data_IF_748846337835
#
_entry.id   IF_748846337835
#
_cell.length_a   1.000
_cell.length_b   1.000
_cell.length_c   1.000
_cell.angle_alpha   90.00
_cell.angle_beta   90.00
_cell.angle_gamma   90.00
#
_symmetry.space_group_name_H-M   'P 1'
#
loop_
_entity.id
_entity.type
_entity.pdbx_description
1 polymer ?
#
# COMPACT_ATOMS: atom_id res chain seq x y z
N UNK A 1 -2.20 11.86 28.75
CA UNK A 1 -3.24 10.89 29.28
C UNK A 1 -3.80 9.85 28.08
N UNK A 2 -3.92 8.46 28.66
CA UNK A 2 -4.02 7.44 27.75
C UNK A 2 -5.74 8.03 27.02
N UNK A 3 -6.65 8.49 27.14
CA UNK A 3 -7.47 8.64 26.64
C UNK A 3 -7.67 9.90 25.64
N UNK A 4 -6.38 10.67 25.85
CA UNK A 4 -6.44 11.48 24.87
C UNK A 4 -5.69 10.73 23.27
N UNK A 5 -4.95 9.76 24.24
CA UNK A 5 -3.96 8.83 22.71
C UNK A 5 -4.66 8.29 21.66
N UNK A 6 -5.50 7.42 22.80
CA UNK A 6 -6.69 6.79 22.05
C UNK A 6 -7.56 7.55 21.12
N UNK A 7 -7.99 8.62 21.66
CA UNK A 7 -9.19 9.50 20.69
C UNK A 7 -8.06 10.07 19.56
N UNK A 8 -7.05 10.57 19.58
CA UNK A 8 -6.17 10.86 18.33
C UNK A 8 -6.17 9.67 17.43
N UNK A 9 -5.57 8.27 17.81
CA UNK A 9 -5.61 7.58 17.15
C UNK A 9 -7.01 7.08 16.31
N UNK A 10 -8.11 7.51 16.61
CA UNK A 10 -9.56 6.99 16.11
C UNK A 10 -9.66 8.10 15.10
N UNK A 11 -9.12 9.63 15.63
CA UNK A 11 -9.37 10.45 14.46
C UNK A 11 -8.26 11.10 13.65
N UNK A 12 -7.23 10.21 13.71
CA UNK A 12 -6.27 10.62 12.61
C UNK A 12 -6.25 10.12 11.34
N UNK A 13 -6.00 10.52 10.97
CA UNK A 13 -6.02 10.69 9.54
C UNK A 13 -5.58 9.55 8.69
N UNK A 14 -5.91 8.75 7.74
CA UNK A 14 -4.53 7.72 6.92
C UNK A 14 -4.58 8.02 5.75
N UNK A 15 -2.96 7.63 5.64
CA UNK A 15 -2.67 7.48 4.11
C UNK A 15 -2.39 6.82 3.94
N UNK A 16 -3.59 5.87 2.85
CA UNK A 16 -3.42 4.27 2.38
C UNK A 16 -2.65 4.21 1.05
N UNK A 17 -1.38 3.55 1.20
CA UNK A 17 -0.26 3.27 -0.07
C UNK A 17 -0.72 2.03 -0.38
N UNK A 18 -0.75 1.33 -1.45
CA UNK A 18 -1.01 0.35 -2.23
C UNK A 18 0.16 -0.38 -2.61
N UNK A 19 0.66 -0.72 -1.98
CA UNK A 19 1.78 -1.57 -2.84
C UNK A 19 1.68 -2.66 -3.73
N UNK A 20 1.99 -2.51 -5.30
CA UNK A 20 2.18 -3.17 -5.99
C UNK A 20 3.58 -4.05 -6.14
N UNK A 21 3.10 -5.65 -6.75
CA UNK A 21 4.34 -6.38 -7.20
C UNK A 21 4.91 -6.46 -8.56
N UNK A 22 5.63 -5.91 -9.33
CA UNK A 22 6.04 -5.88 -10.73
C UNK A 22 7.12 -6.83 -10.40
N UNK A 23 7.43 -7.20 -12.00
CA UNK A 23 8.54 -8.26 -12.01
C UNK A 23 10.01 -8.29 -11.69
N UNK A 24 10.44 -7.21 -11.39
CA UNK A 24 11.85 -6.63 -11.00
C UNK A 24 11.59 -6.03 -10.15
N UNK A 25 10.53 -5.17 -9.33
CA UNK A 25 10.69 -4.48 -8.30
C UNK A 25 9.54 -4.21 -7.56
N UNK A 26 8.90 -3.72 -6.48
CA UNK A 26 7.91 -3.09 -6.02
C UNK A 26 7.81 -1.77 -6.00
N UNK A 27 6.57 -1.68 -6.02
CA UNK A 27 5.91 0.06 -6.27
C UNK A 27 5.06 0.41 -5.26
N UNK A 28 4.83 1.65 -4.82
CA UNK A 28 3.65 1.65 -4.25
C UNK A 28 3.00 3.71 -4.73
N UNK A 29 1.99 3.33 -4.11
CA UNK A 29 1.21 4.59 -4.62
C UNK A 29 0.75 5.12 -3.78
N UNK A 30 -0.29 6.35 -2.84
CA UNK A 30 -0.59 6.73 -2.29
C UNK A 30 -2.25 7.15 -3.29
N UNK A 31 -3.41 5.76 -2.24
CA UNK A 31 -4.68 5.75 -2.91
C UNK A 31 -5.30 7.37 -2.77
N UNK A 32 -5.17 7.95 -1.82
CA UNK A 32 -5.95 8.90 -1.26
C UNK A 32 -5.23 9.95 -0.82
N UNK A 33 -3.76 10.36 -1.56
CA UNK A 33 -2.87 11.62 -1.25
C UNK A 33 -2.39 11.73 -2.10
N UNK A 34 -2.34 12.42 -3.21
CA UNK A 34 -1.44 12.85 -4.44
C UNK A 34 -0.09 12.81 -4.23
N UNK A 35 1.05 12.62 -5.09
CA UNK A 35 2.37 12.78 -5.10
C UNK A 35 2.75 12.27 -4.83
N UNK A 36 2.55 10.91 -4.01
CA UNK A 36 3.12 9.68 -2.84
C UNK A 36 3.48 8.76 -3.93
N UNK A 37 4.58 8.30 -4.08
CA UNK A 37 5.07 6.90 -4.79
C UNK A 37 6.60 7.04 -4.58
N UNK A 38 6.47 5.39 -4.06
CA UNK A 38 8.08 4.87 -4.10
C UNK A 38 8.35 3.58 -4.60
N UNK A 39 9.45 3.00 -4.54
CA UNK A 39 9.89 1.88 -5.30
C UNK A 39 10.93 1.41 -4.45
N UNK A 40 10.95 0.17 -4.37
CA UNK A 40 12.35 -0.30 -4.10
C UNK A 40 12.03 -2.08 -4.37
N UNK A 41 13.28 -3.01 -3.46
CA UNK A 41 14.06 -3.86 -4.12
C UNK A 41 12.82 -4.87 -3.07
N UNK A 42 12.36 -4.57 -1.95
CA UNK A 42 11.54 -5.27 -0.75
C UNK A 42 10.41 -4.31 -0.34
N UNK A 43 9.42 -4.78 0.17
CA UNK A 43 8.34 -4.24 0.84
C UNK A 43 8.88 -3.32 2.04
N UNK A 44 9.82 -3.75 2.40
CA UNK A 44 10.57 -2.62 3.58
C UNK A 44 11.17 -1.17 2.95
N UNK A 45 11.73 -1.61 1.63
CA UNK A 45 12.30 -0.66 0.82
C UNK A 45 11.55 0.42 0.49
N UNK A 46 9.95 -0.18 0.21
CA UNK A 46 9.60 0.53 -0.80
C UNK A 46 8.53 1.15 0.79
N UNK A 47 8.31 0.75 1.61
CA UNK A 47 8.22 1.51 3.12
C UNK A 47 8.83 2.69 3.47
N UNK A 48 10.28 2.12 3.73
CA UNK A 48 11.52 3.37 3.44
C UNK A 48 11.38 4.04 2.73
N UNK A 49 11.07 4.00 1.26
CA UNK A 49 10.94 4.92 0.60
C UNK A 49 10.24 5.79 0.35
N UNK A 50 8.82 5.50 0.68
CA UNK A 50 7.72 6.21 1.05
C UNK A 50 7.97 7.33 2.14
N UNK A 51 8.84 7.57 3.39
CA UNK A 51 8.82 8.06 4.23
C UNK A 51 9.96 9.01 3.48
N UNK A 52 10.47 8.62 2.96
CA UNK A 52 11.45 9.40 2.35
C UNK A 52 10.84 10.57 1.35
N UNK A 53 9.89 9.83 0.80
CA UNK A 53 9.50 11.00 -0.32
C UNK A 53 8.21 11.46 0.28
N UNK A 54 7.71 11.50 1.49
CA UNK A 54 6.48 12.04 2.12
C UNK A 54 7.54 13.62 3.14
N UNK A 55 9.24 12.90 3.22
CA UNK A 55 9.68 14.43 3.75
C UNK A 55 10.20 15.28 2.58
N UNK A 56 10.36 14.70 1.36
CA UNK A 56 11.02 15.35 0.11
C UNK A 56 9.97 16.12 0.12
N UNK A 57 8.82 15.80 0.29
CA UNK A 57 7.75 16.86 -0.34
C UNK A 57 7.72 17.81 0.07
N UNK A 58 7.63 17.28 1.44
CA UNK A 58 7.63 18.44 2.73
C UNK A 58 8.76 19.59 2.70
N UNK A 59 9.70 19.11 2.45
CA UNK A 59 11.11 19.85 2.28
C UNK A 59 11.44 20.94 0.86
N UNK A 60 10.52 20.41 -0.32
CA UNK A 60 10.84 21.00 -1.50
C UNK A 60 9.54 22.45 -1.37
N UNK A 61 8.46 21.69 -1.08
CA UNK A 61 7.24 22.96 -1.05
C UNK A 61 6.66 23.44 -0.19
N UNK A 62 5.70 24.39 0.03
CA UNK A 62 5.53 25.21 0.77
C UNK A 62 4.78 24.69 1.82
N UNK A 63 4.30 25.26 2.61
CA UNK A 63 3.21 24.03 3.59
C UNK A 63 1.60 24.04 2.77
N UNK A 64 1.40 25.25 2.06
CA UNK A 64 0.20 25.55 1.51
C UNK A 64 0.01 24.49 0.25
N UNK A 65 1.15 24.42 -0.18
CA UNK A 65 0.96 23.18 -1.60
C UNK A 65 0.92 21.88 -0.77
N UNK A 66 1.05 21.68 0.31
CA UNK A 66 1.11 20.07 0.63
C UNK A 66 -0.21 19.73 0.27
N UNK A 67 -0.73 18.50 0.69
CA UNK A 67 -1.92 17.48 0.46
C UNK A 67 -2.43 18.02 1.80
N UNK A 68 -3.71 17.88 1.63
CA UNK A 68 -4.69 18.17 2.54
C UNK A 68 -3.95 17.03 3.91
N UNK A 69 -4.42 16.01 3.48
CA UNK A 69 -3.50 14.83 5.06
C UNK A 69 -1.88 15.09 5.24
N UNK A 70 -1.16 15.57 4.86
CA UNK A 70 -0.14 15.87 5.35
C UNK A 70 0.01 16.79 6.12
N UNK A 71 -0.64 17.34 6.13
CA UNK A 71 -1.15 19.07 6.86
C UNK A 71 -0.95 18.93 8.65
N UNK A 72 -1.90 17.84 8.76
CA UNK A 72 -1.92 17.56 10.37
C UNK A 72 -1.54 16.15 10.50
N UNK A 73 -1.52 15.31 12.02
CA UNK A 73 -1.15 14.09 11.97
C UNK A 73 -1.57 13.07 11.53
N UNK A 74 -1.04 12.53 11.21
CA UNK A 74 -1.37 11.07 10.25
C UNK A 74 -0.85 9.72 10.16
N UNK A 75 -1.09 8.42 9.95
CA UNK A 75 -0.61 7.15 10.05
C UNK A 75 -0.80 6.79 8.44
N UNK A 76 -0.03 5.75 8.35
CA UNK A 76 -0.14 5.11 6.78
C UNK A 76 -0.75 3.70 6.98
N UNK A 77 -1.80 3.21 6.27
CA UNK A 77 -1.88 1.83 6.62
C UNK A 77 -1.28 1.40 4.84
N UNK A 78 -1.12 0.17 5.14
CA UNK A 78 -0.33 -0.22 4.02
C UNK A 78 -1.61 -1.40 3.23
N UNK A 79 -1.48 -1.60 2.13
CA UNK A 79 -2.33 -2.30 1.46
C UNK A 79 -1.34 -2.80 0.48
N UNK A 80 -1.94 -4.47 0.36
CA UNK A 80 -1.05 -5.31 -1.21
C UNK A 80 -2.43 -5.16 -2.34
N UNK A 81 -2.03 -5.24 -3.75
CA UNK A 81 -2.28 -5.14 -5.07
C UNK A 81 -2.56 -6.47 -5.11
N UNK A 82 -3.40 -6.92 -4.89
CA UNK A 82 -3.94 -8.78 -4.49
C UNK A 82 -3.11 -9.28 -5.80
N UNK A 83 -3.98 -8.52 -7.07
CA UNK A 83 -3.74 -9.30 -8.52
C UNK A 83 -2.19 -9.37 -8.88
N UNK A 84 -1.46 -8.38 -8.42
CA UNK A 84 -0.03 -8.04 -8.80
C UNK A 84 0.88 -9.39 -8.03
N UNK A 85 0.31 -9.55 -6.84
CA UNK A 85 1.31 -10.02 -6.21
C UNK A 85 1.13 -11.59 -6.47
N UNK A 86 -0.39 -12.14 -6.82
CA UNK A 86 -0.93 -13.16 -7.03
C UNK A 86 -0.07 -13.65 -8.56
N UNK A 87 -0.40 -12.80 -9.53
CA UNK A 87 0.48 -12.42 -10.83
C UNK A 87 1.52 -13.20 -10.70
N UNK A 88 2.69 -12.80 -9.89
CA UNK A 88 4.46 -12.75 -9.98
C UNK A 88 4.16 -13.76 -9.15
N UNK A 89 3.62 -14.09 -8.18
CA UNK A 89 3.88 -15.44 -7.39
C UNK A 89 3.11 -16.87 -7.79
N UNK A 90 2.77 -16.91 -8.51
CA UNK A 90 1.87 -17.61 -9.55
C UNK A 90 2.99 -18.71 -10.65
N UNK A 91 3.77 -17.57 -10.91
CA UNK A 91 5.32 -18.46 -11.05
C UNK A 91 6.02 -19.58 -10.74
N UNK A 92 5.94 -19.09 -8.90
CA UNK A 92 6.96 -20.36 -7.82
C UNK A 92 5.96 -20.73 -7.32
N UNK A 93 4.39 -20.59 -7.26
CA UNK A 93 3.54 -21.04 -5.80
C UNK A 93 2.03 -21.74 -6.57
N UNK A 94 1.82 -22.87 -6.11
CA UNK A 94 0.82 -23.91 -6.64
C UNK A 94 -0.38 -22.54 -5.72
N UNK A 95 -1.67 -23.09 -6.18
CA UNK A 95 -2.62 -22.20 -5.62
C UNK A 95 -2.87 -22.89 -4.16
N UNK A 96 -2.48 -24.08 -3.97
CA UNK A 96 -2.51 -24.18 -2.11
C UNK A 96 -1.68 -23.24 -1.65
N UNK A 97 -0.40 -23.46 -2.39
CA UNK A 97 0.84 -22.72 -1.58
C UNK A 97 0.42 -21.14 -0.89
N UNK A 98 -0.55 -20.81 -2.51
CA UNK A 98 -0.32 -19.05 -1.92
C UNK A 98 -1.71 -19.13 -1.29
N UNK A 99 -3.05 -20.29 -1.16
CA UNK A 99 -3.86 -20.28 0.00
C UNK A 99 -3.06 -20.30 1.34
N UNK A 100 -2.11 -20.96 1.69
CA UNK A 100 -1.50 -20.88 2.65
C UNK A 100 -1.14 -19.76 3.37
N UNK A 101 -0.24 -18.60 2.25
CA UNK A 101 0.55 -17.70 2.23
C UNK A 101 -0.40 -16.93 2.92
N UNK A 102 -1.31 -16.50 1.89
CA UNK A 102 -2.48 -15.01 1.67
C UNK A 102 -3.58 -15.63 2.83
N UNK A 103 -3.74 -16.49 3.07
CA UNK A 103 -5.25 -17.16 3.76
C UNK A 103 -6.71 -16.72 3.01
N UNK A 104 -6.64 -16.85 1.24
CA UNK A 104 -7.22 -16.53 0.04
C UNK A 104 -7.46 -18.20 -0.01
N UNK A 105 -8.91 -18.24 -0.27
CA UNK A 105 -9.23 -19.58 -0.63
C UNK A 105 -8.72 -19.92 -2.03
N UNK A 106 -8.44 -20.99 -2.89
CA UNK A 106 -7.79 -21.46 -4.10
C UNK A 106 -9.00 -20.74 -5.19
N UNK A 107 -9.99 -20.94 -4.83
CA UNK A 107 -11.01 -20.41 -5.94
C UNK A 107 -11.23 -18.77 -6.25
N UNK A 108 -11.22 -17.86 -4.84
CA UNK A 108 -10.75 -16.83 -5.08
C UNK A 108 -9.40 -16.33 -5.43
N UNK A 109 -8.12 -17.31 -5.42
CA UNK A 109 -7.29 -16.63 -5.69
C UNK A 109 -7.53 -17.01 -7.42
N UNK A 110 -8.24 -18.26 -7.85
CA UNK A 110 -8.28 -18.28 -9.50
C UNK A 110 -8.78 -17.56 -10.16
N UNK A 111 -10.13 -16.87 -9.23
CA UNK A 111 -10.50 -15.59 -10.03
C UNK A 111 -9.70 -14.19 -9.75
N UNK A 112 -9.18 -14.24 -9.04
CA UNK A 112 -8.15 -12.70 -9.25
C UNK A 112 -7.04 -13.13 -10.18
N UNK A 113 -6.40 -14.30 -10.68
CA UNK A 113 -5.48 -14.89 -11.63
C UNK A 113 -6.10 -15.07 -13.15
N UNK A 114 -7.64 -14.89 -12.85
CA UNK A 114 -7.83 -14.88 -14.23
C UNK A 114 -8.73 -13.53 -14.50
N UNK A 115 -8.23 -12.75 -13.68
CA UNK A 115 -9.23 -10.91 -13.82
C UNK A 115 -11.08 -11.31 -13.92
N UNK A 116 -11.57 -12.26 -13.74
CA UNK A 116 -12.60 -12.36 -12.86
C UNK A 116 -13.40 -11.32 -12.11
N UNK A 117 -12.48 -11.42 -11.14
CA UNK A 117 -13.27 -10.32 -10.35
C UNK A 117 -11.60 -9.75 -9.52
N UNK A 118 -11.81 -7.68 -8.94
CA UNK A 118 -10.79 -7.14 -8.77
C UNK A 118 -11.35 -7.21 -7.45
N UNK A 119 -10.19 -6.97 -6.47
CA UNK A 119 -10.59 -6.03 -5.47
C UNK A 119 -10.43 -4.90 -5.60
N UNK A 120 -10.36 -4.13 -5.85
CA UNK A 120 -10.09 -3.13 -6.51
C UNK A 120 -10.91 -2.38 -7.76
N UNK A 121 -11.16 -1.18 -7.52
CA UNK A 121 -12.24 -0.65 -8.58
C UNK A 121 -11.04 0.22 -9.03
N UNK A 122 -11.16 1.04 -10.43
CA UNK A 122 -10.59 1.89 -10.86
C UNK A 122 -11.82 3.20 -11.30
#
# INVERSE_FOLDING_TARGET
MEFDTKMKEIIMEKIIMIIEKSKDHFGAYAENCDGIYAAGDSIEAVKMDTVEAIRLLKETKPEEQWPYLLKDEYSIEWKIDVPSFLEYYSNFMSLSGMEKMTGINQKQLSNYLNHKATPRKK
#
